data_IF_006014456094
#
_entry.id   IF_006014456094
#
_cell.length_a   1.000
_cell.length_b   1.000
_cell.length_c   1.000
_cell.angle_alpha   90.00
_cell.angle_beta   90.00
_cell.angle_gamma   90.00
#
_symmetry.space_group_name_H-M   'P 1'
#
loop_
_entity.id
_entity.type
_entity.pdbx_description
1 polymer ?
#
# COMPACT_ATOMS: atom_id res chain seq x y z
N UNK A 1 0.53 8.61 -0.56
CA UNK A 1 1.54 8.64 0.10
C UNK A 1 0.71 9.07 1.53
N UNK A 2 1.25 10.71 1.85
CA UNK A 2 0.98 10.61 3.68
C UNK A 2 -0.65 10.70 3.67
N UNK A 3 -1.90 11.33 2.85
CA UNK A 3 -2.98 11.34 3.09
C UNK A 3 -3.77 9.97 2.73
N UNK A 4 -3.21 9.17 1.93
CA UNK A 4 -3.11 7.86 1.63
C UNK A 4 -3.40 6.63 2.85
N UNK A 5 -1.82 7.05 3.93
CA UNK A 5 -2.13 6.38 5.09
C UNK A 5 -2.86 6.86 5.90
N UNK A 6 -3.18 8.01 6.13
CA UNK A 6 -4.02 8.54 7.01
C UNK A 6 -5.45 7.94 7.04
N UNK A 7 -5.98 8.27 5.83
CA UNK A 7 -7.00 7.68 5.80
C UNK A 7 -7.44 6.21 5.75
N UNK A 8 -6.31 5.65 5.15
CA UNK A 8 -5.99 3.86 5.34
C UNK A 8 -6.37 3.35 6.96
N UNK A 9 -5.48 4.45 7.42
CA UNK A 9 -5.43 4.14 9.17
C UNK A 9 -6.72 4.07 9.83
N UNK A 10 -7.21 5.46 9.57
CA UNK A 10 -9.21 5.73 10.17
C UNK A 10 -9.93 4.93 9.72
N UNK A 11 -9.88 3.97 8.72
CA UNK A 11 -10.66 2.98 8.35
C UNK A 11 -10.71 1.58 8.68
N UNK A 12 -9.23 1.91 9.56
CA UNK A 12 -8.50 0.26 10.24
C UNK A 12 -8.59 -0.54 8.97
N UNK A 13 -7.80 -0.09 7.85
CA UNK A 13 -7.39 -1.05 6.79
C UNK A 13 -6.14 -1.87 6.81
N UNK A 14 -6.28 -2.92 7.01
CA UNK A 14 -5.05 -3.59 6.99
C UNK A 14 -3.88 -3.61 6.02
N UNK A 15 -2.89 -3.57 5.82
CA UNK A 15 -1.77 -3.99 5.10
C UNK A 15 -1.94 -4.39 3.69
N UNK A 16 -2.97 -5.75 3.48
CA UNK A 16 -3.53 -6.66 2.59
C UNK A 16 -4.32 -5.46 1.61
N UNK A 17 -5.41 -4.74 2.51
CA UNK A 17 -6.01 -3.85 1.96
C UNK A 17 -5.82 -2.54 0.95
N UNK A 18 -4.87 -1.72 1.64
CA UNK A 18 -3.52 -1.33 0.62
C UNK A 18 -3.02 -2.24 -0.40
N UNK A 19 -2.47 -3.02 0.20
CA UNK A 19 -1.61 -3.93 -0.68
C UNK A 19 -2.65 -4.12 -2.25
N UNK A 20 -4.00 -4.34 -2.31
CA UNK A 20 -5.01 -4.65 -3.10
C UNK A 20 -5.59 -3.91 -3.83
N UNK A 21 -5.19 -2.34 -3.03
CA UNK A 21 -5.80 -1.47 -3.66
C UNK A 21 -4.91 -0.86 -5.33
N UNK A 22 -5.57 -0.64 -6.35
CA UNK A 22 -5.64 0.12 -7.44
C UNK A 22 -4.77 1.27 -7.03
N UNK A 23 -3.46 1.38 -7.52
CA UNK A 23 -2.11 2.31 -7.58
C UNK A 23 -2.17 2.98 -8.85
N UNK A 24 -2.03 4.16 -9.48
CA UNK A 24 -1.48 4.92 -10.58
C UNK A 24 -0.38 4.29 -10.84
N UNK A 25 -0.02 4.08 -12.04
CA UNK A 25 1.31 3.49 -12.34
C UNK A 25 1.88 4.90 -14.03
N UNK A 26 2.76 5.30 -13.62
CA UNK A 26 4.04 5.02 -13.09
C UNK A 26 3.85 6.19 -12.41
N UNK A 27 3.51 6.27 -10.33
CA UNK A 27 3.64 6.84 -9.33
C UNK A 27 4.54 6.97 -8.31
N UNK A 28 4.49 7.84 -7.50
CA UNK A 28 5.51 7.48 -5.90
C UNK A 28 4.10 6.67 -4.83
N UNK A 29 3.28 6.60 -4.96
CA UNK A 29 2.23 5.74 -4.23
C UNK A 29 1.98 4.71 -4.82
N UNK A 30 2.95 3.79 -5.72
CA UNK A 30 3.34 2.33 -6.08
C UNK A 30 4.05 1.90 -4.47
N UNK A 31 5.02 2.35 -3.84
CA UNK A 31 5.89 2.51 -3.13
C UNK A 31 5.06 2.31 -2.00
N UNK A 32 4.43 2.52 -1.55
CA UNK A 32 3.15 2.22 -0.29
C UNK A 32 2.56 0.74 -1.19
N UNK A 33 2.13 0.73 -2.13
CA UNK A 33 1.38 -0.80 -2.13
C UNK A 33 2.68 -1.38 -1.95
N UNK A 34 3.88 -1.29 -2.42
CA UNK A 34 4.88 -2.58 -2.27
C UNK A 34 5.14 -2.51 -0.96
N UNK A 35 5.27 -1.47 -0.18
CA UNK A 35 5.63 -1.76 1.53
C UNK A 35 4.18 -2.55 1.92
N UNK A 36 3.02 -2.50 1.93
CA UNK A 36 2.08 -2.90 2.37
C UNK A 36 2.27 -4.47 1.68
N UNK A 37 2.40 -4.83 0.49
CA UNK A 37 2.65 -6.14 0.21
C UNK A 37 3.94 -6.80 1.18
N UNK A 38 5.06 -6.12 1.07
CA UNK A 38 6.03 -6.59 2.42
C UNK A 38 5.75 -6.86 3.83
N UNK A 39 4.74 -5.97 3.97
CA UNK A 39 3.91 -6.08 5.73
C UNK A 39 3.71 -7.15 5.74
N UNK A 40 2.64 -7.56 4.79
CA UNK A 40 1.62 -8.42 4.91
C UNK A 40 2.58 -10.26 5.14
N UNK A 41 2.86 -10.58 3.85
CA UNK A 41 3.40 -12.15 3.73
C UNK A 41 5.33 -11.96 3.00
N UNK A 42 5.74 -10.30 3.47
CA UNK A 42 6.92 -10.49 2.73
C UNK A 42 6.68 -11.01 1.27
N UNK A 43 5.25 -10.35 0.57
CA UNK A 43 5.26 -10.41 -1.12
C UNK A 43 5.75 -9.17 -1.93
N UNK A 44 6.20 -8.57 -1.79
CA UNK A 44 6.34 -7.19 -2.55
C UNK A 44 6.56 -7.89 -4.29
N UNK A 45 6.78 -7.00 -5.40
CA UNK A 45 6.98 -7.37 -6.25
C UNK A 45 7.70 -6.71 -7.15
N UNK A 46 8.55 -5.65 -6.88
CA UNK A 46 9.11 -4.76 -7.17
C UNK A 46 10.54 -4.03 -6.40
N UNK A 47 10.57 -5.39 -5.18
CA UNK A 47 11.76 -4.63 -4.53
C UNK A 47 12.82 -5.34 -4.77
#
# INVERSE_FOLDING_TARGET
LIAEAVTAMEFRASAEDVARMSHSHPTYAEAMKEACLAATENRAIHM
#
